data_IF_666171209344
#
_entry.id   IF_666171209344
#
_cell.length_a   1.000
_cell.length_b   1.000
_cell.length_c   1.000
_cell.angle_alpha   90.00
_cell.angle_beta   90.00
_cell.angle_gamma   90.00
#
_symmetry.space_group_name_H-M   'P 1'
#
loop_
_entity.id
_entity.type
_entity.pdbx_description
1 polymer ?
#
# COMPACT_ATOMS: atom_id res chain seq x y z
N UNK A 1 -19.76 -46.36 -36.67
CA UNK A 1 -19.48 -46.71 -38.30
C UNK A 1 -20.39 -46.69 -39.24
N UNK A 2 -20.38 -46.06 -40.22
CA UNK A 2 -21.29 -46.62 -40.84
C UNK A 2 -20.71 -47.11 -42.03
N UNK A 3 -20.90 -48.16 -42.50
CA UNK A 3 -20.65 -48.96 -44.21
C UNK A 3 -21.62 -48.70 -45.07
N UNK A 4 -20.45 -48.00 -46.37
CA UNK A 4 -21.28 -47.61 -47.24
C UNK A 4 -21.55 -48.78 -48.36
N UNK A 5 -20.19 -49.11 -48.77
CA UNK A 5 -20.19 -49.98 -50.05
C UNK A 5 -19.01 -51.51 -49.36
N UNK A 6 -19.74 -52.61 -49.73
CA UNK A 6 -18.87 -53.75 -49.45
C UNK A 6 -18.85 -54.16 -51.06
N UNK A 7 -16.96 -54.63 -51.08
CA UNK A 7 -17.13 -55.97 -52.18
C UNK A 7 -16.60 -57.31 -51.63
N UNK A 8 -17.02 -58.65 -52.34
CA UNK A 8 -16.98 -59.61 -52.20
C UNK A 8 -16.27 -60.68 -52.99
N UNK A 9 -15.08 -61.01 -52.88
CA UNK A 9 -14.38 -61.89 -53.85
C UNK A 9 -14.49 -63.19 -53.36
N UNK A 10 -15.08 -64.47 -54.32
CA UNK A 10 -14.57 -65.69 -54.24
C UNK A 10 -14.04 -66.73 -54.80
N UNK A 11 -13.10 -67.22 -54.73
CA UNK A 11 -12.21 -68.31 -55.22
C UNK A 11 -12.90 -69.54 -54.76
N UNK A 12 -13.38 -70.21 -55.43
CA UNK A 12 -13.30 -71.98 -54.61
C UNK A 12 -13.22 -72.98 -55.62
N UNK A 13 -12.46 -74.17 -55.29
CA UNK A 13 -12.23 -75.55 -56.54
C UNK A 13 -13.38 -76.38 -55.67
N UNK A 14 -14.15 -76.78 -57.00
CA UNK A 14 -15.17 -78.15 -56.86
C UNK A 14 -14.08 -79.33 -56.26
N UNK A 15 -14.84 -80.07 -55.22
CA UNK A 15 -15.01 -81.57 -54.69
C UNK A 15 -15.29 -82.46 -56.39
N UNK A 16 -13.94 -82.90 -56.60
CA UNK A 16 -14.04 -84.66 -57.57
C UNK A 16 -13.52 -84.94 -57.17
N UNK A 17 -13.77 -85.79 -55.87
CA UNK A 17 -13.56 -86.84 -55.37
C UNK A 17 -15.30 -87.38 -54.92
N UNK A 18 -15.40 -88.31 -56.06
CA UNK A 18 -16.47 -89.00 -56.07
C UNK A 18 -16.60 -89.79 -57.25
N UNK A 19 -17.10 -90.81 -57.16
CA UNK A 19 -17.49 -91.83 -58.53
C UNK A 19 -18.63 -91.03 -58.90
N UNK A 20 -19.05 -91.97 -60.30
CA UNK A 20 -20.00 -91.52 -60.72
C UNK A 20 -21.64 -91.38 -60.36
N UNK A 21 -21.91 -91.16 -58.89
CA UNK A 21 -22.81 -89.93 -58.58
C UNK A 21 -22.90 -89.04 -57.59
N UNK A 22 -21.84 -88.23 -57.95
CA UNK A 22 -21.53 -87.11 -57.54
C UNK A 22 -22.62 -85.90 -57.66
N UNK A 23 -22.32 -85.06 -56.74
CA UNK A 23 -23.28 -83.69 -57.21
C UNK A 23 -22.89 -83.05 -58.34
N UNK A 24 -23.57 -82.47 -59.76
CA UNK A 24 -23.00 -82.01 -61.09
C UNK A 24 -22.68 -80.81 -60.76
N UNK A 25 -23.03 -80.10 -59.93
CA UNK A 25 -22.43 -78.53 -59.70
C UNK A 25 -21.92 -78.46 -58.09
N UNK A 26 -21.13 -77.43 -58.23
CA UNK A 26 -20.56 -76.84 -56.99
C UNK A 26 -21.44 -75.26 -56.77
N UNK A 27 -21.18 -74.78 -55.68
CA UNK A 27 -22.07 -73.80 -55.68
C UNK A 27 -21.44 -72.92 -53.90
N UNK A 28 -21.12 -71.79 -53.92
CA UNK A 28 -20.77 -71.06 -52.92
C UNK A 28 -21.43 -69.80 -52.83
N UNK A 29 -21.79 -69.67 -51.71
CA UNK A 29 -22.81 -68.02 -51.51
C UNK A 29 -22.13 -68.06 -50.04
N UNK A 30 -21.80 -66.21 -50.09
CA UNK A 30 -21.63 -65.44 -49.18
C UNK A 30 -22.90 -64.42 -48.69
N UNK A 31 -22.60 -64.06 -47.69
CA UNK A 31 -23.73 -63.46 -47.29
C UNK A 31 -23.30 -61.83 -47.80
N UNK A 32 -24.50 -61.34 -48.07
CA UNK A 32 -24.31 -59.89 -49.17
C UNK A 32 -24.32 -58.57 -48.28
N UNK A 33 -24.38 -58.59 -46.63
CA UNK A 33 -24.46 -57.66 -45.66
C UNK A 33 -25.67 -57.04 -46.10
N UNK A 34 -26.86 -57.28 -46.41
CA UNK A 34 -28.12 -57.00 -45.85
C UNK A 34 -29.13 -58.32 -45.34
N UNK A 35 -28.87 -58.93 -45.32
CA UNK A 35 -29.22 -60.06 -44.69
C UNK A 35 -29.53 -61.20 -45.37
N UNK A 36 -29.24 -61.16 -46.82
CA UNK A 36 -29.32 -62.18 -47.87
C UNK A 36 -27.89 -62.77 -48.41
N UNK A 37 -28.04 -64.07 -49.24
CA UNK A 37 -26.70 -64.50 -49.67
C UNK A 37 -26.24 -63.73 -51.39
N UNK A 38 -25.12 -63.61 -51.58
CA UNK A 38 -24.76 -63.35 -53.09
C UNK A 38 -23.82 -64.82 -53.49
N UNK A 39 -23.74 -65.25 -54.62
CA UNK A 39 -22.83 -66.54 -55.15
C UNK A 39 -23.44 -67.41 -56.26
N UNK A 40 -22.78 -68.13 -56.87
CA UNK A 40 -22.89 -68.79 -58.06
C UNK A 40 -22.66 -69.87 -57.62
N UNK A 41 -23.32 -70.56 -58.35
CA UNK A 41 -23.51 -71.96 -58.81
C UNK A 41 -23.09 -72.75 -60.33
N UNK A 42 -22.07 -73.01 -60.77
CA UNK A 42 -21.43 -74.18 -61.85
C UNK A 42 -20.84 -75.16 -61.58
N UNK A 43 -21.28 -75.88 -62.86
CA UNK A 43 -20.61 -77.26 -63.33
C UNK A 43 -19.20 -77.34 -63.40
N UNK A 44 -18.04 -76.93 -62.28
CA UNK A 44 -16.59 -76.48 -62.17
C UNK A 44 -15.89 -75.40 -61.05
N UNK A 45 -15.46 -75.01 -61.24
CA UNK A 45 -14.29 -74.64 -60.34
C UNK A 45 -15.58 -73.10 -60.04
N UNK A 46 -15.69 -72.12 -59.11
CA UNK A 46 -16.59 -70.90 -58.72
C UNK A 46 -14.96 -69.44 -58.52
N UNK A 47 -15.46 -68.95 -59.52
CA UNK A 47 -14.64 -67.49 -58.95
C UNK A 47 -15.89 -66.35 -59.27
N UNK A 48 -16.26 -65.45 -58.33
CA UNK A 48 -17.08 -64.19 -58.08
C UNK A 48 -16.35 -63.40 -57.78
N UNK A 49 -16.89 -61.95 -58.30
CA UNK A 49 -16.69 -60.81 -57.63
C UNK A 49 -18.31 -59.72 -58.07
N UNK A 50 -18.46 -59.95 -56.53
CA UNK A 50 -19.69 -58.88 -56.42
C UNK A 50 -19.28 -57.76 -55.58
N UNK A 51 -20.08 -56.93 -56.14
CA UNK A 51 -20.58 -55.71 -55.09
C UNK A 51 -21.71 -55.42 -54.20
N UNK A 52 -21.64 -54.78 -52.83
CA UNK A 52 -22.94 -54.32 -52.55
C UNK A 52 -22.90 -52.94 -51.94
N UNK A 53 -24.04 -52.21 -52.55
CA UNK A 53 -23.88 -50.87 -52.39
C UNK A 53 -25.04 -50.24 -51.59
N UNK A 54 -25.03 -49.25 -50.69
CA UNK A 54 -25.91 -48.51 -49.83
C UNK A 54 -26.58 -49.51 -48.26
N UNK A 55 -24.94 -50.02 -47.96
CA UNK A 55 -25.23 -50.73 -47.03
C UNK A 55 -24.98 -49.50 -45.75
N UNK A 56 -25.83 -49.98 -44.92
CA UNK A 56 -25.83 -48.69 -43.44
C UNK A 56 -25.76 -49.80 -42.75
N UNK A 57 -25.15 -50.41 -42.13
CA UNK A 57 -24.75 -51.31 -40.80
C UNK A 57 -23.77 -50.63 -40.23
N UNK A 58 -24.57 -50.33 -38.60
CA UNK A 58 -23.87 -49.96 -37.30
C UNK A 58 -23.69 -50.85 -36.50
N UNK A 59 -22.73 -51.27 -35.99
CA UNK A 59 -22.10 -52.02 -34.67
C UNK A 59 -21.76 -53.09 -35.57
N UNK A 60 -21.56 -54.44 -34.78
CA UNK A 60 -20.85 -55.79 -34.85
C UNK A 60 -22.23 -56.40 -35.85
N UNK A 61 -21.58 -56.93 -36.93
CA UNK A 61 -21.92 -57.31 -38.11
C UNK A 61 -21.75 -58.94 -38.34
N UNK A 62 -22.64 -59.87 -38.15
CA UNK A 62 -22.28 -61.08 -38.41
C UNK A 62 -21.89 -61.53 -39.83
N UNK A 63 -20.96 -61.82 -40.45
CA UNK A 63 -20.31 -62.76 -42.52
C UNK A 63 -20.46 -64.04 -42.34
N UNK A 64 -21.50 -64.62 -42.99
CA UNK A 64 -21.77 -65.93 -42.76
C UNK A 64 -21.34 -66.55 -44.48
N UNK A 65 -20.79 -67.81 -44.78
CA UNK A 65 -20.31 -68.46 -45.50
C UNK A 65 -21.13 -69.74 -46.02
N UNK A 66 -21.84 -70.15 -46.99
CA UNK A 66 -22.17 -71.16 -47.71
C UNK A 66 -21.46 -72.04 -48.18
N UNK A 67 -21.43 -73.08 -48.70
CA UNK A 67 -20.53 -73.97 -49.83
C UNK A 67 -21.28 -75.58 -50.10
N UNK A 68 -21.49 -76.34 -51.17
CA UNK A 68 -22.03 -77.32 -51.41
C UNK A 68 -20.74 -77.79 -52.66
N UNK A 69 -20.72 -78.88 -52.19
CA UNK A 69 -19.86 -79.99 -53.18
C UNK A 69 -18.68 -79.09 -53.69
N UNK A 70 -17.87 -78.06 -52.91
CA UNK A 70 -16.20 -77.34 -52.93
C UNK A 70 -15.23 -78.14 -52.01
N UNK A 71 -14.28 -77.83 -52.17
CA UNK A 71 -12.69 -78.71 -51.92
C UNK A 71 -12.37 -77.51 -51.18
N UNK A 72 -12.24 -76.87 -51.31
CA UNK A 72 -11.62 -75.45 -50.37
C UNK A 72 -12.49 -74.15 -51.33
N UNK A 73 -12.61 -73.08 -50.26
CA UNK A 73 -13.04 -72.14 -50.49
C UNK A 73 -11.73 -70.75 -50.05
N UNK A 74 -11.63 -69.50 -50.79
CA UNK A 74 -11.42 -68.11 -50.33
C UNK A 74 -12.09 -67.44 -50.47
N UNK A 75 -12.75 -66.76 -49.48
CA UNK A 75 -13.53 -65.33 -49.48
C UNK A 75 -13.01 -64.46 -48.94
N UNK A 76 -12.65 -62.97 -49.41
CA UNK A 76 -12.28 -62.35 -49.23
C UNK A 76 -13.46 -60.66 -49.24
N UNK A 77 -13.82 -60.06 -47.77
CA UNK A 77 -14.67 -59.45 -47.54
C UNK A 77 -14.30 -57.91 -47.42
N UNK A 78 -14.07 -56.81 -48.25
CA UNK A 78 -13.44 -55.74 -47.73
C UNK A 78 -15.11 -54.77 -48.23
N UNK A 79 -14.55 -53.84 -46.81
CA UNK A 79 -15.84 -53.41 -46.56
C UNK A 79 -15.48 -51.58 -45.89
N UNK A 80 -15.89 -50.49 -46.49
CA UNK A 80 -15.76 -49.25 -46.41
C UNK A 80 -16.58 -48.48 -45.72
N UNK A 81 -15.82 -48.24 -44.59
CA UNK A 81 -16.25 -47.75 -43.63
C UNK A 81 -16.35 -46.04 -43.27
N UNK A 82 -17.19 -45.29 -43.11
CA UNK A 82 -17.26 -43.66 -42.56
C UNK A 82 -17.41 -43.37 -41.58
N UNK A 83 -16.76 -42.70 -40.44
CA UNK A 83 -17.16 -42.31 -39.16
C UNK A 83 -18.92 -41.64 -39.07
N UNK A 84 -19.53 -42.27 -38.12
CA UNK A 84 -21.09 -41.59 -38.02
C UNK A 84 -20.92 -39.74 -37.37
N UNK A 85 -21.60 -39.41 -37.83
CA UNK A 85 -22.29 -37.97 -37.27
C UNK A 85 -22.12 -37.85 -35.45
N UNK A 86 -22.30 -38.77 -34.87
CA UNK A 86 -22.69 -38.78 -33.59
C UNK A 86 -21.75 -38.29 -32.80
N UNK A 87 -20.68 -39.42 -33.79
CA UNK A 87 -19.28 -40.10 -33.09
C UNK A 87 -18.37 -38.44 -32.91
N UNK A 88 -18.49 -38.10 -34.60
CA UNK A 88 -17.61 -36.42 -34.92
C UNK A 88 -18.13 -35.64 -33.70
N UNK A 89 -19.94 -35.65 -33.72
CA UNK A 89 -20.19 -34.76 -32.45
C UNK A 89 -20.04 -34.60 -31.07
N UNK A 90 -19.84 -35.89 -30.60
CA UNK A 90 -18.94 -36.53 -29.51
C UNK A 90 -17.75 -36.16 -29.45
N UNK A 91 -16.71 -36.30 -29.98
CA UNK A 91 -15.54 -35.96 -29.86
C UNK A 91 -15.32 -34.42 -30.08
N UNK A 92 -16.36 -33.43 -31.02
CA UNK A 92 -16.20 -32.51 -30.61
C UNK A 92 -16.47 -31.58 -29.40
N UNK A 93 -17.44 -31.84 -28.85
CA UNK A 93 -17.98 -31.33 -27.32
C UNK A 93 -17.41 -32.09 -26.51
N UNK A 94 -16.54 -33.17 -26.76
CA UNK A 94 -15.12 -33.43 -25.18
C UNK A 94 -14.35 -32.38 -25.44
N UNK A 95 -13.78 -32.43 -26.76
CA UNK A 95 -12.65 -31.86 -27.09
C UNK A 95 -12.56 -29.96 -26.69
N UNK A 96 -14.07 -29.72 -27.14
CA UNK A 96 -14.31 -28.28 -26.82
C UNK A 96 -14.52 -28.07 -25.19
N UNK A 97 -15.20 -29.14 -24.22
CA UNK A 97 -14.98 -28.86 -22.81
C UNK A 97 -13.45 -29.22 -22.32
N UNK A 98 -12.55 -30.12 -22.80
CA UNK A 98 -11.33 -29.81 -22.57
C UNK A 98 -10.63 -28.64 -22.55
N UNK A 99 -11.00 -27.86 -23.40
CA UNK A 99 -10.18 -26.65 -23.84
C UNK A 99 -10.68 -25.45 -22.91
N UNK A 100 -11.89 -25.39 -22.66
CA UNK A 100 -12.62 -24.91 -22.20
C UNK A 100 -12.32 -24.69 -20.75
N UNK A 101 -12.38 -26.16 -19.91
CA UNK A 101 -11.53 -26.17 -18.61
C UNK A 101 -10.10 -25.62 -18.53
N UNK A 102 -9.35 -26.52 -19.47
CA UNK A 102 -8.18 -25.58 -19.64
C UNK A 102 -7.95 -23.83 -19.46
N UNK A 103 -8.91 -22.97 -20.43
CA UNK A 103 -8.84 -21.57 -20.32
C UNK A 103 -9.02 -21.53 -18.51
N UNK A 104 -10.40 -21.72 -18.37
CA UNK A 104 -10.91 -21.31 -16.93
C UNK A 104 -10.17 -21.59 -16.09
N UNK A 105 -9.17 -22.57 -15.58
CA UNK A 105 -8.28 -22.86 -14.67
C UNK A 105 -7.07 -21.89 -14.47
N UNK A 106 -6.71 -21.57 -16.20
CA UNK A 106 -5.32 -20.15 -16.42
C UNK A 106 -5.71 -18.93 -16.36
N UNK A 107 -7.21 -18.77 -16.41
CA UNK A 107 -8.13 -17.83 -16.20
C UNK A 107 -7.55 -17.31 -14.92
N UNK A 108 -8.48 -18.10 -13.91
CA UNK A 108 -8.41 -17.98 -12.38
C UNK A 108 -7.25 -17.72 -11.77
N UNK A 109 -6.15 -18.20 -12.20
CA UNK A 109 -4.97 -17.97 -12.18
C UNK A 109 -4.10 -16.47 -12.47
N UNK A 110 -4.93 -16.17 -13.56
CA UNK A 110 -4.46 -14.96 -14.30
C UNK A 110 -5.38 -13.78 -13.05
N UNK A 111 -6.26 -14.15 -12.58
CA UNK A 111 -6.84 -12.95 -11.89
C UNK A 111 -6.43 -12.96 -10.20
N UNK A 112 -6.17 -14.04 -10.14
CA UNK A 112 -5.38 -14.50 -8.75
C UNK A 112 -3.93 -13.44 -8.63
N UNK A 113 -2.90 -14.01 -9.62
CA UNK A 113 -2.23 -13.13 -9.77
C UNK A 113 -2.05 -11.76 -10.15
N UNK A 114 -3.11 -11.08 -10.73
CA UNK A 114 -3.35 -9.53 -11.16
C UNK A 114 -3.73 -8.97 -9.64
N UNK A 115 -4.91 -9.87 -9.15
CA UNK A 115 -5.45 -9.18 -7.88
C UNK A 115 -3.90 -9.01 -6.32
N UNK A 116 -2.98 -9.95 -6.74
CA UNK A 116 -2.17 -10.20 -5.79
C UNK A 116 -1.10 -8.71 -6.41
N UNK A 117 -0.77 -8.93 -7.28
CA UNK A 117 0.46 -7.55 -7.92
C UNK A 117 -0.78 -6.31 -7.38
N UNK A 118 -2.27 -6.14 -8.50
CA UNK A 118 -2.77 -4.83 -7.84
C UNK A 118 -2.72 -4.78 -5.93
N UNK A 119 -2.43 -5.87 -5.50
CA UNK A 119 -2.45 -5.22 -3.99
C UNK A 119 -0.88 -5.22 -3.60
N UNK A 120 0.20 -5.76 -4.28
CA UNK A 120 1.34 -5.54 -3.76
C UNK A 120 1.20 -3.98 -4.25
N UNK A 121 1.27 -3.23 -5.68
CA UNK A 121 1.23 -2.17 -5.77
C UNK A 121 0.49 -1.00 -5.01
N UNK A 122 -1.14 -1.40 -4.81
CA UNK A 122 -1.39 -0.56 -3.62
C UNK A 122 -0.61 -0.31 -2.67
N UNK A 123 -0.26 -1.73 -1.79
CA UNK A 123 1.05 -1.15 -0.65
C UNK A 123 1.86 -0.72 -0.72
N UNK A 124 2.55 -1.01 -1.90
CA UNK A 124 4.01 0.24 -2.25
C UNK A 124 3.88 1.37 -2.12
N UNK A 125 2.29 1.49 -3.15
CA UNK A 125 2.34 3.13 -3.62
C UNK A 125 1.61 3.92 -2.27
N UNK A 126 1.10 2.87 -1.15
CA UNK A 126 0.56 3.37 0.38
C UNK A 126 1.70 4.08 0.78
N UNK A 127 2.61 2.77 1.09
CA UNK A 127 3.95 2.89 1.29
C UNK A 127 5.28 4.27 1.25
N UNK A 128 4.59 4.55 0.03
CA UNK A 128 5.91 5.26 -1.26
C UNK A 128 4.97 6.73 -0.67
N UNK A 129 3.66 6.75 -0.82
CA UNK A 129 3.11 8.13 -0.25
C UNK A 129 2.93 8.72 1.08
N UNK A 130 3.21 7.74 2.10
CA UNK A 130 3.79 8.13 3.63
C UNK A 130 5.10 8.39 3.95
N UNK A 131 5.94 7.90 2.93
CA UNK A 131 7.80 8.21 3.11
C UNK A 131 7.73 9.20 2.34
N UNK A 132 6.95 9.56 1.18
CA UNK A 132 7.13 10.49 0.21
C UNK A 132 6.51 11.82 0.91
N UNK A 133 5.81 11.58 1.79
CA UNK A 133 4.54 13.18 2.61
C UNK A 133 5.58 13.45 3.88
N UNK A 134 6.48 12.74 4.46
CA UNK A 134 7.27 12.91 5.79
C UNK A 134 8.49 13.44 5.01
N UNK A 135 9.06 13.22 3.44
CA UNK A 135 10.22 13.48 2.99
C UNK A 135 10.01 15.35 2.05
N UNK A 136 8.60 15.41 1.98
CA UNK A 136 8.50 16.34 1.38
C UNK A 136 8.56 17.95 2.43
N UNK A 137 8.11 17.10 3.77
CA UNK A 137 7.73 18.58 4.98
C UNK A 137 9.03 18.21 5.66
N UNK A 138 10.10 17.71 5.53
CA UNK A 138 11.61 17.79 5.76
C UNK A 138 11.92 18.96 4.96
N UNK A 139 11.91 18.72 3.44
CA UNK A 139 12.42 19.27 2.68
C UNK A 139 12.25 21.07 2.97
N UNK A 140 10.73 20.86 2.85
CA UNK A 140 10.50 22.51 2.78
C UNK A 140 10.69 23.19 4.28
N UNK A 141 10.76 22.14 5.07
CA UNK A 141 11.39 23.08 6.59
C UNK A 141 12.74 23.20 6.93
N UNK A 142 13.67 22.29 5.70
CA UNK A 142 15.04 22.67 5.68
C UNK A 142 15.71 23.58 4.64
N UNK A 143 14.87 24.08 4.00
CA UNK A 143 15.05 24.77 2.84
C UNK A 143 14.30 26.34 3.35
N UNK A 144 13.54 26.03 3.96
CA UNK A 144 12.81 27.59 4.64
C UNK A 144 13.52 27.76 5.87
N UNK A 145 14.34 26.80 6.79
CA UNK A 145 15.18 27.34 8.08
C UNK A 145 16.54 27.78 7.08
N UNK A 146 17.57 27.17 5.79
CA UNK A 146 18.06 27.76 5.38
C UNK A 146 18.12 28.74 5.16
N UNK A 147 16.90 29.45 4.06
CA UNK A 147 16.73 30.64 3.24
C UNK A 147 16.50 31.56 4.64
N UNK A 148 15.80 31.50 5.40
CA UNK A 148 15.89 32.53 6.64
C UNK A 148 16.89 32.67 7.73
N UNK A 149 18.19 31.77 7.91
CA UNK A 149 19.60 31.64 8.01
C UNK A 149 20.39 32.78 6.96
N UNK A 150 20.78 32.49 5.95
CA UNK A 150 20.99 32.98 4.63
C UNK A 150 20.24 34.84 4.57
N UNK A 151 19.42 34.64 5.37
CA UNK A 151 18.57 36.33 5.37
C UNK A 151 19.28 37.18 6.80
N UNK A 152 19.27 36.31 7.30
CA UNK A 152 19.82 36.99 9.28
C UNK A 152 20.97 37.24 8.89
N UNK A 153 22.12 36.46 8.10
CA UNK A 153 23.55 36.59 8.03
C UNK A 153 23.87 37.92 6.61
N UNK A 154 22.23 38.33 5.95
CA UNK A 154 22.86 39.04 4.50
C UNK A 154 23.57 39.82 4.51
N UNK A 155 23.42 41.03 6.24
CA UNK A 155 24.35 42.36 6.43
C UNK A 155 25.82 42.03 6.92
N UNK A 156 25.74 40.56 7.37
CA UNK A 156 27.28 40.25 7.47
C UNK A 156 28.42 39.59 6.75
N UNK A 157 27.71 39.26 5.41
CA UNK A 157 28.51 38.80 4.33
C UNK A 157 29.73 38.77 3.79
N UNK A 158 30.36 39.05 4.07
CA UNK A 158 31.50 38.38 2.96
C UNK A 158 30.85 37.43 2.63
N UNK A 159 31.32 36.94 1.07
CA UNK A 159 31.17 36.43 0.47
C UNK A 159 31.03 34.27 1.06
N UNK A 160 31.29 34.73 2.03
CA UNK A 160 32.20 33.01 2.77
C UNK A 160 31.37 33.00 3.76
N UNK A 161 30.17 33.18 4.31
CA UNK A 161 30.18 32.96 5.87
C UNK A 161 29.15 31.86 5.98
N UNK A 162 28.50 31.52 4.78
CA UNK A 162 27.67 29.89 4.62
C UNK A 162 28.24 29.37 3.67
N UNK A 163 28.73 28.12 3.67
CA UNK A 163 28.90 27.42 3.13
C UNK A 163 31.25 27.39 3.09
N UNK A 164 31.63 27.57 4.18
CA UNK A 164 33.15 28.43 4.29
C UNK A 164 33.68 26.15 4.48
N UNK A 165 34.60 26.86 3.51
CA UNK A 165 35.48 25.91 3.30
C UNK A 165 36.43 25.16 4.63
N UNK A 166 36.01 24.54 5.24
CA UNK A 166 36.74 23.97 6.55
C UNK A 166 37.79 23.07 6.53
N UNK A 167 37.86 22.30 5.43
CA UNK A 167 38.55 20.74 4.71
C UNK A 167 39.30 21.58 3.39
N UNK A 168 40.31 19.91 2.58
CA UNK A 168 40.72 20.37 1.38
C UNK A 168 39.92 19.52 0.62
N UNK A 169 38.92 19.16 1.16
CA UNK A 169 38.21 18.24 0.08
C UNK A 169 37.49 18.49 -0.85
N UNK A 170 37.79 19.76 -1.37
CA UNK A 170 37.42 20.61 -2.23
C UNK A 170 38.29 21.29 -3.41
N UNK A 171 39.92 20.45 -3.42
CA UNK A 171 40.84 20.74 -3.96
C UNK A 171 40.95 18.93 -4.73
N UNK A 172 40.68 19.08 -5.91
CA UNK A 172 40.81 17.98 -6.85
C UNK A 172 42.27 17.22 -6.53
N UNK A 173 43.59 17.79 -5.86
CA UNK A 173 44.78 16.52 -5.56
C UNK A 173 43.88 15.90 -3.72
N UNK A 174 42.74 16.47 -3.51
CA UNK A 174 42.50 15.46 -2.26
C UNK A 174 41.84 13.88 -2.37
N UNK A 175 42.33 13.24 -1.52
CA UNK A 175 42.75 11.55 -1.33
C UNK A 175 42.13 11.37 -0.41
N UNK A 176 41.94 10.25 0.41
CA UNK A 176 41.65 9.42 1.23
C UNK A 176 42.88 9.66 2.42
N UNK A 177 43.98 9.89 2.05
CA UNK A 177 45.14 9.68 2.58
C UNK A 177 45.69 10.96 3.19
N UNK A 178 45.27 11.83 2.21
CA UNK A 178 45.66 13.14 2.67
C UNK A 178 44.80 14.60 2.82
N UNK A 179 43.55 13.88 3.53
CA UNK A 179 42.53 14.72 4.04
C UNK A 179 42.84 15.30 5.10
N UNK A 180 42.48 16.81 5.16
CA UNK A 180 42.69 17.48 6.18
C UNK A 180 41.78 18.65 6.63
N UNK A 181 41.54 18.80 7.92
CA UNK A 181 40.74 19.72 8.76
C UNK A 181 41.65 20.86 8.88
N UNK A 182 41.36 22.34 8.02
CA UNK A 182 41.64 23.51 8.67
C UNK A 182 40.95 23.71 10.20
N UNK A 183 42.07 23.50 10.94
CA UNK A 183 41.85 23.70 12.49
C UNK A 183 42.26 24.99 12.98
N UNK A 184 41.92 26.11 13.31
CA UNK A 184 41.93 26.94 13.61
C UNK A 184 40.79 28.07 14.25
N UNK A 185 41.30 29.27 14.54
CA UNK A 185 40.04 30.39 15.11
C UNK A 185 38.82 30.65 14.84
N UNK A 186 39.20 30.61 12.93
CA UNK A 186 37.78 30.57 12.21
C UNK A 186 37.30 29.96 11.67
N UNK A 187 37.54 28.54 11.97
CA UNK A 187 36.68 27.26 12.41
C UNK A 187 35.97 27.25 13.75
N UNK A 188 36.67 27.83 14.69
CA UNK A 188 35.87 27.86 15.88
C UNK A 188 34.76 28.98 16.01
N UNK A 189 35.46 30.18 14.82
CA UNK A 189 34.29 31.14 15.00
C UNK A 189 32.71 30.64 14.27
N UNK A 190 33.03 29.82 13.34
CA UNK A 190 32.15 29.52 11.90
C UNK A 190 31.38 28.74 12.83
N UNK A 191 32.10 27.68 13.24
CA UNK A 191 31.20 26.52 13.80
C UNK A 191 30.54 27.17 15.53
N UNK A 192 30.57 28.06 15.78
CA UNK A 192 30.68 29.36 16.93
C UNK A 192 28.89 29.65 16.33
N UNK A 193 29.26 29.89 15.42
CA UNK A 193 27.82 30.96 14.61
C UNK A 193 26.89 29.19 14.06
N UNK A 194 27.15 28.58 13.69
CA UNK A 194 26.33 27.53 13.24
C UNK A 194 26.00 27.13 14.29
N UNK A 195 26.52 26.99 15.34
CA UNK A 195 26.09 26.33 17.31
C UNK A 195 24.68 27.38 17.19
N UNK A 196 25.08 28.36 17.41
CA UNK A 196 24.31 29.68 17.72
C UNK A 196 23.01 29.79 16.78
N UNK A 197 23.31 29.51 15.42
CA UNK A 197 21.99 29.56 14.45
C UNK A 197 21.21 28.36 14.79
N UNK A 198 21.87 27.60 15.54
CA UNK A 198 20.74 26.36 14.60
C UNK A 198 20.01 26.06 16.33
N UNK A 199 20.73 26.42 17.48
CA UNK A 199 20.02 26.51 18.39
C UNK A 199 19.24 27.33 19.58
N UNK A 200 19.46 28.63 19.01
CA UNK A 200 18.84 29.97 19.60
C UNK A 200 17.38 30.08 19.45
N UNK A 201 16.79 29.46 18.02
CA UNK A 201 15.88 29.48 17.49
C UNK A 201 15.13 28.10 17.34
N UNK A 202 13.34 28.17 17.48
CA UNK A 202 12.94 26.77 17.94
C UNK A 202 12.25 26.75 16.28
N UNK A 203 13.50 26.09 15.57
CA UNK A 203 13.09 25.37 14.07
C UNK A 203 11.52 24.74 13.95
N UNK A 204 11.91 23.81 14.77
CA UNK A 204 10.74 22.45 14.88
C UNK A 204 8.87 22.94 14.92
N UNK A 205 8.93 24.25 15.56
CA UNK A 205 7.33 25.20 15.69
C UNK A 205 7.79 26.60 14.94
N UNK A 206 7.99 26.59 13.56
CA UNK A 206 7.67 27.61 12.74
C UNK A 206 6.78 27.88 12.04
N UNK A 207 5.78 28.92 12.54
CA UNK A 207 5.02 28.96 11.28
C UNK A 207 5.72 29.64 9.92
N UNK A 208 4.82 29.27 8.89
CA UNK A 208 4.91 29.80 7.19
C UNK A 208 3.82 30.31 6.54
N UNK A 209 3.64 31.11 6.04
CA UNK A 209 3.24 31.51 4.82
C UNK A 209 3.46 31.43 3.30
N UNK A 210 2.99 30.43 2.69
CA UNK A 210 3.37 31.09 0.87
C UNK A 210 3.13 31.75 0.25
N UNK A 211 3.22 32.90 -0.19
CA UNK A 211 3.16 33.60 -1.40
C UNK A 211 3.41 33.18 -2.93
N UNK A 212 2.52 33.33 -3.61
CA UNK A 212 2.22 32.95 -4.95
C UNK A 212 3.65 33.40 -6.33
N UNK A 213 4.01 32.23 -7.25
CA UNK A 213 4.74 32.88 -7.92
C UNK A 213 5.21 34.06 -8.39
N UNK A 214 3.89 34.52 -8.32
CA UNK A 214 4.08 36.11 -9.41
C UNK A 214 4.86 37.23 -8.34
N UNK A 215 5.35 36.75 -6.94
CA UNK A 215 6.77 37.10 -5.92
C UNK A 215 7.84 37.21 -6.54
N UNK A 216 7.79 36.21 -7.34
CA UNK A 216 9.01 35.31 -7.84
C UNK A 216 9.88 36.31 -8.71
N UNK A 217 11.17 36.14 -9.37
CA UNK A 217 11.70 36.82 -10.83
C UNK A 217 10.89 36.00 -11.86
N UNK A 218 10.01 37.13 -12.33
CA UNK A 218 9.41 37.19 -13.76
C UNK A 218 10.10 35.93 -14.61
N UNK A 219 11.00 35.57 -14.53
CA UNK A 219 11.45 34.88 -15.37
C UNK A 219 11.30 33.62 -14.99
N UNK A 220 10.96 32.96 -14.40
CA UNK A 220 10.72 32.05 -13.52
C UNK A 220 9.18 31.64 -13.17
N UNK A 221 8.50 32.34 -13.81
CA UNK A 221 6.99 32.47 -13.34
C UNK A 221 5.82 31.12 -13.81
N UNK A 222 6.86 30.87 -15.35
CA UNK A 222 5.85 29.65 -16.03
C UNK A 222 6.77 28.55 -15.46
N UNK A 223 7.81 28.46 -14.98
CA UNK A 223 8.75 27.05 -14.49
C UNK A 223 7.64 27.19 -12.81
N UNK A 224 7.50 27.81 -12.19
CA UNK A 224 6.49 27.97 -10.70
C UNK A 224 5.39 27.22 -11.43
N UNK A 225 4.60 27.64 -12.14
CA UNK A 225 3.28 27.72 -12.40
C UNK A 225 2.74 26.37 -12.75
N UNK A 226 3.57 26.02 -13.47
CA UNK A 226 3.31 24.68 -14.18
C UNK A 226 4.23 23.39 -13.12
N UNK A 227 4.69 23.56 -11.97
CA UNK A 227 4.91 22.71 -11.80
C UNK A 227 3.61 22.08 -10.40
N UNK A 228 3.45 20.72 -10.60
CA UNK A 228 2.48 19.81 -10.18
C UNK A 228 3.04 18.79 -8.56
N UNK A 229 2.47 18.60 -7.92
CA UNK A 229 2.84 17.52 -6.78
C UNK A 229 1.38 17.21 -6.43
N UNK A 230 1.55 16.00 -5.83
CA UNK A 230 0.63 15.00 -5.02
C UNK A 230 0.32 15.61 -4.12
N UNK A 231 0.79 16.29 -3.27
CA UNK A 231 0.60 16.90 -2.09
C UNK A 231 0.63 18.42 -2.15
N UNK A 232 -0.76 19.01 -1.86
CA UNK A 232 -1.72 20.50 -2.03
C UNK A 232 -0.44 21.01 -1.42
N UNK A 233 0.44 20.87 -0.02
CA UNK A 233 1.00 21.95 0.84
C UNK A 233 2.82 22.15 0.08
N UNK A 234 3.04 20.77 -0.28
CA UNK A 234 4.89 21.19 -0.98
C UNK A 234 4.39 21.22 -2.86
N UNK A 235 2.86 21.39 -3.23
CA UNK A 235 2.71 22.22 -4.34
C UNK A 235 2.97 23.50 -4.22
N UNK A 236 2.28 24.14 -2.82
CA UNK A 236 2.05 25.40 -2.56
C UNK A 236 3.45 25.97 -2.51
N UNK A 237 4.44 25.45 -1.66
CA UNK A 237 5.67 25.70 -1.55
C UNK A 237 6.41 25.65 -2.75
N UNK A 238 5.98 24.19 -3.58
CA UNK A 238 6.83 24.70 -5.26
C UNK A 238 6.68 25.69 -5.84
N UNK A 239 5.21 26.27 -6.22
CA UNK A 239 5.00 27.46 -7.12
C UNK A 239 4.92 28.70 -5.77
N UNK A 240 5.26 28.57 -4.76
CA UNK A 240 5.24 29.69 -4.02
C UNK A 240 7.09 30.36 -4.77
N UNK A 241 6.61 32.21 -4.52
CA UNK A 241 7.65 33.29 -5.24
C UNK A 241 8.21 33.55 -4.08
N UNK A 242 7.94 33.36 -3.17
CA UNK A 242 8.24 34.11 -1.53
C UNK A 242 7.56 33.46 -0.49
N UNK A 243 8.19 33.76 0.67
CA UNK A 243 7.44 32.80 2.16
C UNK A 243 7.46 33.59 3.35
N UNK A 244 6.35 33.94 4.20
CA UNK A 244 6.54 34.62 5.35
C UNK A 244 6.39 33.72 6.23
N UNK A 245 7.97 33.87 7.15
CA UNK A 245 8.11 32.51 8.20
C UNK A 245 8.37 33.41 9.26
N UNK A 246 7.06 33.14 10.27
CA UNK A 246 7.46 33.44 11.80
C UNK A 246 8.31 32.03 12.71
N UNK A 247 9.18 32.19 13.48
CA UNK A 247 10.17 32.02 14.32
C UNK A 247 10.14 32.57 15.79
N UNK A 248 10.08 31.41 16.64
CA UNK A 248 10.21 32.18 18.53
C UNK A 248 11.53 31.63 18.10
N UNK A 249 11.96 32.59 19.11
CA UNK A 249 13.91 32.63 20.19
C UNK A 249 13.30 31.34 21.13
N UNK A 250 14.22 30.40 21.76
CA UNK A 250 14.06 29.67 22.43
C UNK A 250 14.23 30.52 23.61
N UNK A 251 13.45 29.95 24.93
CA UNK A 251 13.89 30.95 26.26
C UNK A 251 15.29 30.85 26.80
N UNK A 252 15.87 31.87 26.67
CA UNK A 252 17.16 32.06 27.73
C UNK A 252 18.15 33.14 26.15
N UNK A 253 17.76 32.57 25.23
CA UNK A 253 18.13 32.88 23.57
C UNK A 253 18.30 34.94 23.54
N UNK A 254 17.13 34.85 24.41
CA UNK A 254 16.33 36.32 23.85
C UNK A 254 17.60 37.56 23.70
N UNK A 255 18.16 37.57 24.82
CA UNK A 255 19.53 38.88 24.64
C UNK A 255 20.40 38.10 23.83
N UNK A 256 21.25 37.13 23.30
CA UNK A 256 21.79 36.85 22.41
C UNK A 256 21.09 37.21 20.91
N UNK A 257 20.17 36.99 21.23
CA UNK A 257 19.36 37.18 19.67
C UNK A 257 19.39 38.69 19.18
N UNK A 258 18.69 39.61 20.46
CA UNK A 258 18.90 40.95 20.46
C UNK A 258 20.30 41.65 19.93
N UNK A 259 21.50 41.21 20.88
CA UNK A 259 22.61 41.67 20.96
C UNK A 259 23.13 41.14 19.07
N UNK A 260 22.79 40.07 18.72
CA UNK A 260 23.02 39.53 17.44
C UNK A 260 22.59 40.50 16.41
N UNK A 261 21.01 40.87 16.44
CA UNK A 261 20.26 41.44 15.24
C UNK A 261 20.61 42.78 15.72
N UNK A 262 21.19 43.84 16.63
CA UNK A 262 21.91 44.78 16.69
C UNK A 262 23.27 45.09 16.47
N UNK A 263 24.29 44.25 17.17
CA UNK A 263 25.48 44.56 16.67
C UNK A 263 25.92 43.50 15.86
N UNK A 264 25.76 42.30 15.40
CA UNK A 264 26.19 41.33 14.30
C UNK A 264 27.23 40.36 15.04
N UNK A 265 27.48 40.68 16.42
CA UNK A 265 28.33 39.29 17.32
C UNK A 265 27.12 39.18 18.03
N UNK A 266 28.12 37.52 17.63
CA UNK A 266 28.02 36.29 18.83
C UNK A 266 28.27 35.97 19.93
N UNK A 267 26.77 36.46 20.88
CA UNK A 267 27.58 35.81 21.98
C UNK A 267 27.95 34.88 22.43
N UNK A 268 29.26 34.46 23.07
CA UNK A 268 30.18 33.42 22.76
C UNK A 268 30.10 33.05 25.06
N UNK A 269 29.21 33.28 24.97
CA UNK A 269 29.03 32.64 26.66
C UNK A 269 29.77 33.73 27.54
N UNK A 270 28.84 34.13 28.57
CA UNK A 270 29.87 35.31 29.25
C UNK A 270 28.23 36.02 30.35
N UNK A 271 28.66 37.19 30.95
CA UNK A 271 27.71 37.63 30.74
C UNK A 271 26.73 39.11 30.06
N UNK A 272 25.55 38.74 29.76
CA UNK A 272 25.01 39.83 28.29
C UNK A 272 26.00 41.03 28.58
N UNK A 273 26.63 41.90 27.37
CA UNK A 273 26.85 43.24 27.47
C UNK A 273 25.99 43.70 27.39
N UNK A 274 25.45 44.73 28.17
CA UNK A 274 24.17 45.75 28.27
C UNK A 274 24.90 46.51 27.38
N UNK A 275 23.52 47.49 26.38
CA UNK A 275 23.96 47.86 25.28
C UNK A 275 23.74 49.04 25.51
N UNK A 276 24.81 50.05 25.42
CA UNK A 276 25.42 50.64 26.34
C UNK A 276 24.32 52.19 26.16
N UNK A 277 23.14 52.28 26.29
CA UNK A 277 22.16 53.58 26.50
C UNK A 277 21.51 53.79 27.63
N UNK A 278 21.95 54.60 28.53
CA UNK A 278 21.02 54.60 30.01
C UNK A 278 19.77 54.79 29.80
N UNK A 279 18.86 55.04 28.99
CA UNK A 279 17.71 55.52 28.34
C UNK A 279 16.99 54.18 27.60
N UNK A 280 17.51 52.68 27.07
CA UNK A 280 17.33 51.89 26.37
C UNK A 280 16.79 50.81 27.58
N UNK A 281 15.84 51.02 28.35
CA UNK A 281 15.88 49.45 28.69
C UNK A 281 15.57 48.52 28.11
N UNK A 282 15.99 47.46 27.65
CA UNK A 282 15.73 45.97 26.87
C UNK A 282 14.49 45.57 27.45
N UNK A 283 13.16 45.25 26.66
CA UNK A 283 12.26 44.56 26.76
C UNK A 283 12.48 43.06 28.04
N UNK A 284 13.79 42.39 27.49
CA UNK A 284 14.23 41.80 28.31
C UNK A 284 14.37 42.00 29.95
N UNK A 285 15.15 43.48 30.67
CA UNK A 285 14.61 43.89 31.54
C UNK A 285 13.57 44.32 32.47
N UNK A 286 12.35 44.58 31.34
CA UNK A 286 10.74 44.42 31.83
C UNK A 286 10.39 43.11 32.16
N UNK A 287 10.46 42.36 31.34
CA UNK A 287 10.35 40.77 32.02
C UNK A 287 10.95 40.22 33.51
N UNK A 288 12.10 40.49 33.70
CA UNK A 288 13.24 40.68 34.62
C UNK A 288 12.42 41.26 36.05
N UNK A 289 11.85 42.31 35.94
CA UNK A 289 11.10 43.16 37.26
C UNK A 289 10.02 41.95 38.02
N UNK A 290 10.14 41.41 38.71
CA UNK A 290 9.06 40.59 39.37
C UNK A 290 7.92 41.07 39.63
N UNK A 291 7.24 40.13 39.68
CA UNK A 291 5.57 40.22 39.46
C UNK A 291 5.60 41.36 40.04
N UNK A 292 4.72 41.92 39.83
CA UNK A 292 3.93 43.69 40.49
C UNK A 292 3.56 43.36 41.92
N UNK A 293 3.58 43.90 42.73
CA UNK A 293 3.40 44.08 43.93
C UNK A 293 1.65 44.32 43.87
N UNK A 294 1.26 43.11 44.86
CA UNK A 294 -0.29 43.31 44.83
C UNK A 294 -0.86 44.45 45.34
N UNK A 295 -2.19 44.62 44.44
CA UNK A 295 -2.56 46.14 45.08
C UNK A 295 -4.13 45.78 44.83
N UNK A 296 -4.60 46.27 46.68
CA UNK A 296 -6.01 46.08 46.70
C UNK A 296 -6.03 44.33 47.34
N UNK A 297 -7.12 44.59 47.86
CA UNK A 297 -7.61 42.86 48.21
C UNK A 297 -7.75 42.13 46.72
N UNK A 298 -7.65 40.42 47.08
CA UNK A 298 -8.19 39.83 46.59
C UNK A 298 -9.75 39.30 46.07
N UNK A 299 -9.78 39.09 44.76
CA UNK A 299 -10.77 38.47 44.56
C UNK A 299 -10.92 37.16 44.21
N UNK A 300 -11.98 36.08 44.11
CA UNK A 300 -12.31 34.86 43.58
C UNK A 300 -12.68 34.57 42.22
N UNK A 301 -12.18 33.97 41.37
CA UNK A 301 -12.69 34.04 39.87
C UNK A 301 -12.57 32.69 39.72
N UNK A 302 -13.80 31.85 38.61
CA UNK A 302 -14.38 30.99 38.74
C UNK A 302 -13.80 30.91 36.82
N UNK A 303 -12.93 30.02 36.85
CA UNK A 303 -12.72 29.66 35.29
C UNK A 303 -13.81 28.80 34.87
N UNK A 304 -14.31 28.43 33.70
CA UNK A 304 -14.91 27.05 33.09
C UNK A 304 -14.07 26.16 32.36
N UNK A 305 -13.38 24.99 33.16
CA UNK A 305 -12.55 24.13 32.90
C UNK A 305 -13.23 22.77 32.37
N UNK A 306 -12.90 22.43 31.17
CA UNK A 306 -12.73 20.83 30.71
C UNK A 306 -12.67 19.67 31.61
N UNK A 307 -12.08 19.99 32.84
CA UNK A 307 -11.11 18.95 33.64
C UNK A 307 -12.23 18.56 34.67
N UNK A 308 -13.00 17.15 34.22
CA UNK A 308 -13.91 16.90 35.31
C UNK A 308 -12.56 15.32 35.96
N UNK A 309 -12.50 15.36 37.29
CA UNK A 309 -11.90 14.99 38.17
C UNK A 309 -13.28 13.90 38.98
N UNK A 310 -13.40 12.37 38.36
CA UNK A 310 -14.59 12.09 38.80
C UNK A 310 -14.35 10.99 39.98
N UNK A 311 -13.22 11.30 40.89
CA UNK A 311 -13.54 10.26 42.26
C UNK A 311 -12.06 10.50 42.68
N UNK A 312 -11.75 10.18 44.10
CA UNK A 312 -10.28 10.36 44.58
C UNK A 312 -9.93 9.05 44.19
N UNK A 313 -8.30 9.69 43.46
CA UNK A 313 -7.27 8.45 43.50
C UNK A 313 -7.57 7.66 42.02
N UNK A 314 -8.05 8.58 41.09
CA UNK A 314 -8.72 7.83 39.50
C UNK A 314 -7.21 8.71 38.96
N UNK A 315 -6.06 9.06 39.08
CA UNK A 315 -5.22 9.68 38.57
C UNK A 315 -3.57 9.90 39.30
N UNK A 316 -4.12 8.69 40.43
CA UNK A 316 -2.69 8.43 41.85
C UNK A 316 -2.31 9.67 42.18
N UNK A 317 -3.15 10.69 42.41
CA UNK A 317 -2.88 11.90 43.24
C UNK A 317 -3.86 11.46 44.77
N UNK A 318 -3.53 11.44 45.64
CA UNK A 318 -4.30 11.31 46.76
C UNK A 318 -4.55 12.80 47.60
N UNK A 319 -6.36 12.60 47.44
CA UNK A 319 -6.76 14.10 47.93
C UNK A 319 -7.86 13.84 48.91
N UNK A 320 -6.67 14.68 50.15
CA UNK A 320 -7.54 14.57 51.23
C UNK A 320 -9.16 15.17 51.37
N UNK A 321 -9.75 16.07 50.42
CA UNK A 321 -11.13 17.22 50.27
C UNK A 321 -11.16 16.84 49.09
N UNK A 322 -12.20 16.93 48.16
CA UNK A 322 -12.76 17.55 46.91
C UNK A 322 -12.56 18.95 46.81
N UNK A 323 -11.89 19.59 45.68
CA UNK A 323 -12.10 20.42 46.05
C UNK A 323 -13.28 21.37 44.55
N UNK A 324 -13.69 22.47 44.66
CA UNK A 324 -13.38 23.68 45.39
C UNK A 324 -13.46 23.86 47.09
N UNK A 325 -12.03 24.06 47.75
CA UNK A 325 -12.19 24.68 48.94
C UNK A 325 -10.59 25.63 48.90
N UNK A 326 -10.91 26.94 49.71
CA UNK A 326 -10.36 28.08 49.30
C UNK A 326 -10.25 28.44 50.53
N UNK A 327 -9.46 27.86 52.14
CA UNK A 327 -9.59 28.12 53.14
C UNK A 327 -8.28 29.35 53.54
N UNK A 328 -8.73 30.67 53.96
CA UNK A 328 -7.57 31.62 54.07
C UNK A 328 -7.87 31.63 55.50
N UNK A 329 -6.93 32.25 55.86
CA UNK A 329 -6.69 32.54 57.77
C UNK A 329 -7.11 33.95 57.89
N UNK A 330 -7.30 34.91 56.37
CA UNK A 330 -7.44 36.20 56.91
C UNK A 330 -8.79 37.07 56.06
N UNK A 331 -9.73 36.45 55.98
CA UNK A 331 -11.23 36.79 55.17
C UNK A 331 -11.34 38.13 55.04
N UNK A 332 -10.82 39.35 55.73
CA UNK A 332 -10.40 40.61 55.32
C UNK A 332 -9.74 40.95 54.30
N UNK A 333 -9.26 40.45 53.26
CA UNK A 333 -7.96 40.69 52.52
C UNK A 333 -8.66 40.02 51.16
N UNK A 334 -10.57 39.35 51.34
CA UNK A 334 -11.00 38.89 50.49
C UNK A 334 -11.87 40.21 49.73
N UNK A 335 -11.86 40.33 48.52
CA UNK A 335 -12.91 41.68 48.64
C UNK A 335 -14.39 40.82 48.46
N UNK A 336 -14.82 39.71 48.57
CA UNK A 336 -15.97 38.99 48.60
C UNK A 336 -15.73 38.07 49.46
N UNK A 337 -15.87 38.48 50.78
CA UNK A 337 -15.70 37.37 52.05
C UNK A 337 -16.87 36.30 51.96
N UNK A 338 -17.93 36.48 51.47
CA UNK A 338 -18.79 35.42 50.93
C UNK A 338 -19.03 33.74 50.05
N UNK A 339 -17.95 34.42 49.12
CA UNK A 339 -17.01 33.67 47.93
C UNK A 339 -16.50 32.32 48.53
N UNK A 340 -15.94 32.67 49.37
CA UNK A 340 -15.12 31.48 50.47
C UNK A 340 -15.56 30.71 50.67
N UNK A 341 -15.01 29.36 50.06
CA UNK A 341 -15.89 27.68 50.05
C UNK A 341 -14.70 27.20 51.05
N UNK A 342 -14.84 27.05 52.56
CA UNK A 342 -14.82 26.72 53.55
C UNK A 342 -14.82 25.33 53.85
N UNK A 343 -15.98 24.60 53.26
CA UNK A 343 -16.73 23.44 53.18
C UNK A 343 -17.08 22.61 51.89
N UNK A 344 -16.46 21.38 52.11
CA UNK A 344 -16.95 20.74 50.13
C UNK A 344 -18.35 20.61 50.28
N UNK A 345 -19.26 21.07 49.23
CA UNK A 345 -20.19 20.34 48.77
C UNK A 345 -20.45 18.78 47.99
N UNK A 346 -19.46 18.42 48.41
CA UNK A 346 -19.05 16.83 48.17
C UNK A 346 -19.11 15.76 48.72
N UNK A 347 -20.42 14.82 49.46
CA UNK A 347 -19.77 14.05 50.60
C UNK A 347 -19.93 12.88 49.33
N UNK A 348 -19.07 12.23 50.21
CA UNK A 348 -18.64 10.95 49.85
C UNK A 348 -19.63 9.84 50.72
N UNK A 349 -20.33 9.39 49.37
CA UNK A 349 -21.46 8.24 50.09
C UNK A 349 -21.17 6.99 49.86
N UNK A 350 -20.94 6.79 51.13
CA UNK A 350 -20.25 5.17 51.76
C UNK A 350 -21.35 3.98 51.83
N UNK A 351 -22.67 4.35 51.25
CA UNK A 351 -23.47 3.48 51.89
C UNK A 351 -24.42 3.15 50.34
N UNK A 352 -23.75 4.01 49.31
CA UNK A 352 -24.25 3.56 47.94
C UNK A 352 -23.55 2.39 47.18
N UNK A 353 -24.22 1.33 47.71
CA UNK A 353 -24.11 -0.24 46.87
C UNK A 353 -24.76 0.17 45.79
N UNK A 354 -23.90 -0.33 44.53
CA UNK A 354 -24.09 -0.33 43.48
C UNK A 354 -25.19 -1.78 43.31
N UNK A 355 -26.12 -1.94 43.59
CA UNK A 355 -27.39 -2.84 43.21
C UNK A 355 -26.75 -3.37 41.94
N UNK A 356 -26.25 -4.64 41.89
CA UNK A 356 -26.04 -5.73 40.70
C UNK A 356 -27.18 -6.09 40.34
N UNK A 357 -27.83 -5.36 39.41
CA UNK A 357 -28.85 -6.45 38.65
C UNK A 357 -28.77 -7.32 38.20
N UNK A 358 -29.00 -8.39 38.59
CA UNK A 358 -28.62 -10.11 37.95
C UNK A 358 -29.36 -10.17 36.21
N UNK A 359 -29.44 -9.42 35.33
CA UNK A 359 -29.34 -9.00 34.08
C UNK A 359 -28.42 -8.81 33.42
N UNK A 360 -28.09 -9.41 32.16
CA UNK A 360 -27.15 -9.89 31.31
C UNK A 360 -26.80 -7.95 31.19
N UNK A 361 -25.86 -7.81 31.59
CA UNK A 361 -25.18 -6.47 31.30
C UNK A 361 -24.81 -6.27 29.57
N UNK A 362 -25.81 -4.92 29.18
CA UNK A 362 -25.19 -4.91 27.58
C UNK A 362 -23.79 -3.90 26.87
N UNK A 363 -22.88 -4.73 27.59
CA UNK A 363 -21.65 -4.42 27.55
C UNK A 363 -20.93 -5.80 26.54
N UNK A 364 -20.33 -5.40 25.25
CA UNK A 364 -19.59 -6.13 24.70
C UNK A 364 -18.23 -6.72 25.58
N UNK A 365 -18.04 -8.41 25.45
CA UNK A 365 -17.55 -8.67 26.54
C UNK A 365 -15.73 -9.48 25.90
N UNK A 366 -15.72 -8.95 24.77
CA UNK A 366 -14.57 -8.97 24.45
C UNK A 366 -13.53 -8.28 23.96
N UNK A 367 -12.54 -7.59 24.64
CA UNK A 367 -11.34 -6.92 23.95
C UNK A 367 -10.34 -7.41 25.80
N UNK A 368 -9.54 -8.62 25.96
CA UNK A 368 -8.48 -9.10 26.33
C UNK A 368 -8.23 -10.34 26.34
N UNK A 369 -7.80 -10.30 24.61
CA UNK A 369 -6.85 -11.19 24.50
C UNK A 369 -5.91 -10.91 23.43
N UNK A 370 -4.54 -10.22 24.44
CA UNK A 370 -3.28 -10.22 23.23
C UNK A 370 -2.48 -9.01 24.42
N UNK A 371 -1.90 -9.07 25.44
CA UNK A 371 -0.68 -8.78 26.36
C UNK A 371 -0.08 -10.02 27.04
N UNK A 372 0.46 -10.71 26.85
CA UNK A 372 1.54 -11.33 27.27
C UNK A 372 1.82 -12.62 26.77
N UNK A 373 2.59 -12.46 25.71
CA UNK A 373 3.51 -13.59 25.44
C UNK A 373 5.23 -12.36 25.51
#
# INVERSE_FOLDING_TARGET
MLQKNASFHCDSARNRGGGWSGARYSEVTCSDLKGGFTGDSYYGDIVFDRSSSGLNLTGTVSFQVKGHNVRHYNVKATVNCELSEDYINKWKTESFNAIIKAYEDAYAKFQEEQAKLDAEQKEKEAAAKERQGNFYRYMEHDTLKHNCIAYLLQNYLDSTTLGRETTNATADTTRMDNFQVYLGEELDKYTALAKFMEQAFEWEIMDYTFYPYYWANRKSWQEFYLTESMDPLFRSFLQAGMARIIVTVKPGFEAAVQLFMETGLIWNGGAVPVIGDPMYMSIVDEMRKPTGEPQGKYWITRMPTTLTILQESSTGLPVKQPLPIFPEDDPKNCENPKELEFETSFTLDTTAQLSHSGDSTTLPRELTTIINK
#
